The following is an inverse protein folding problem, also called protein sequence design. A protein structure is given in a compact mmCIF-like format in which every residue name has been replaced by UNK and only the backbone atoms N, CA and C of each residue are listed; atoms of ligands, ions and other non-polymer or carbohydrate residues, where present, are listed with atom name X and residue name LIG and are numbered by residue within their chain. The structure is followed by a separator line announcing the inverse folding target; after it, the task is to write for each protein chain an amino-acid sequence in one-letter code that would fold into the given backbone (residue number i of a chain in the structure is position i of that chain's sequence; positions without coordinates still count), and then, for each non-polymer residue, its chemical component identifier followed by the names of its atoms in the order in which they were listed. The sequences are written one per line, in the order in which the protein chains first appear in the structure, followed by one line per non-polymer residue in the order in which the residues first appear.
data_IF_717915269331
#
_entry.id   IF_717915269331
#
_cell.length_a   1.000
_cell.length_b   1.000
_cell.length_c   1.000
_cell.angle_alpha   90.00
_cell.angle_beta   90.00
_cell.angle_gamma   90.00
#
_symmetry.space_group_name_H-M   'P 1'
#
loop_
_entity.id
_entity.type
_entity.pdbx_description
1 polymer ?
#
# COMPACT_ATOMS: atom_id res chain seq x y z
N UNK A 1 -71.17 -2.54 11.25
CA UNK A 1 -70.21 -1.40 11.54
C UNK A 1 -68.58 -1.88 11.42
N UNK A 2 -68.14 -1.26 10.24
CA UNK A 2 -66.29 -1.03 9.82
C UNK A 2 -65.78 -2.94 10.18
N UNK A 3 -65.21 -3.13 8.56
CA UNK A 3 -64.46 -1.95 7.44
C UNK A 3 -63.17 -1.84 8.51
N UNK A 4 -62.40 -2.59 7.84
CA UNK A 4 -61.50 -2.51 6.76
C UNK A 4 -60.49 -2.03 7.16
N UNK A 5 -59.06 -1.53 6.91
CA UNK A 5 -57.62 -0.83 6.82
C UNK A 5 -57.56 -0.06 7.89
N UNK A 6 -56.37 0.43 8.58
CA UNK A 6 -55.30 0.40 8.11
C UNK A 6 -54.43 0.40 8.86
N UNK A 7 -53.53 -0.54 9.45
CA UNK A 7 -52.30 -1.06 8.98
C UNK A 7 -51.21 0.53 8.81
N UNK A 8 -51.52 1.27 9.62
CA UNK A 8 -50.76 2.63 9.92
C UNK A 8 -50.45 2.97 10.96
N UNK A 9 -49.37 2.87 11.91
CA UNK A 9 -48.32 3.42 12.83
C UNK A 9 -47.03 2.37 12.69
N UNK A 10 -46.27 1.53 12.07
CA UNK A 10 -45.40 0.94 11.83
C UNK A 10 -44.62 2.36 11.92
N UNK A 11 -44.43 3.18 11.91
CA UNK A 11 -43.32 4.33 11.85
C UNK A 11 -41.72 3.79 11.65
N UNK A 12 -41.78 3.33 10.46
CA UNK A 12 -40.74 2.83 9.75
C UNK A 12 -39.95 4.46 9.63
N UNK A 13 -39.05 4.88 10.65
CA UNK A 13 -38.20 5.90 10.41
C UNK A 13 -36.73 5.07 9.64
N UNK A 14 -36.83 4.83 8.02
CA UNK A 14 -36.33 4.45 7.72
C UNK A 14 -35.22 6.02 7.61
N UNK A 15 -34.61 6.22 8.45
CA UNK A 15 -33.28 7.00 7.94
C UNK A 15 -32.15 6.31 6.79
N UNK A 16 -32.61 7.08 6.10
CA UNK A 16 -31.49 6.89 4.67
C UNK A 16 -29.90 7.11 5.49
N UNK A 17 -29.17 6.06 6.51
CA UNK A 17 -28.27 6.52 6.88
C UNK A 17 -27.14 6.30 5.31
N UNK A 18 -27.15 7.09 4.60
CA UNK A 18 -26.27 7.40 3.32
C UNK A 18 -25.00 7.75 4.52
N UNK A 19 -24.60 6.83 4.49
CA UNK A 19 -22.73 6.87 4.97
C UNK A 19 -22.31 7.11 3.40
N UNK A 20 -22.02 8.10 3.77
CA UNK A 20 -21.52 8.72 2.14
C UNK A 20 -19.42 7.88 2.44
N UNK A 21 -19.34 6.70 2.62
CA UNK A 21 -18.28 6.13 2.47
C UNK A 21 -17.94 6.70 1.54
N UNK A 22 -17.04 7.78 1.37
CA UNK A 22 -15.80 8.23 0.73
C UNK A 22 -15.04 7.06 -0.46
N UNK A 23 -16.19 6.73 -1.98
CA UNK A 23 -15.95 5.89 -2.47
C UNK A 23 -14.59 6.07 -3.43
N UNK A 24 -13.22 5.80 -2.96
CA UNK A 24 -12.35 6.03 -4.20
C UNK A 24 -12.96 5.85 -5.59
N UNK A 25 -12.28 7.45 -5.99
CA UNK A 25 -12.86 6.91 -7.87
C UNK A 25 -11.63 6.59 -8.13
N UNK A 26 -11.86 5.32 -8.65
CA UNK A 26 -10.97 4.70 -9.95
C UNK A 26 -11.42 5.27 -11.53
N UNK A 27 -10.12 5.39 -12.04
CA UNK A 27 -10.86 6.48 -13.58
C UNK A 27 -11.50 4.64 -14.40
N UNK A 28 -12.13 5.03 -15.51
CA UNK A 28 -13.23 4.08 -15.68
C UNK A 28 -12.63 3.18 -16.56
N UNK A 29 -11.42 3.58 -17.29
CA UNK A 29 -10.10 2.96 -18.19
C UNK A 29 -9.32 1.80 -17.19
N UNK A 30 -9.65 1.95 -16.01
CA UNK A 30 -8.33 0.92 -15.47
C UNK A 30 -9.47 -0.03 -14.33
N UNK A 31 -8.68 -1.67 -14.27
CA UNK A 31 -9.20 -2.15 -13.10
C UNK A 31 -8.45 -2.38 -12.29
N UNK A 32 -9.08 -2.16 -10.96
CA UNK A 32 -7.49 -2.23 -9.72
C UNK A 32 -7.52 -3.65 -9.42
N UNK A 33 -6.44 -4.22 -9.68
CA UNK A 33 -5.98 -5.21 -9.43
C UNK A 33 -5.44 -5.69 -7.87
N UNK A 34 -5.16 -4.47 -6.66
CA UNK A 34 -5.01 -4.34 -6.09
C UNK A 34 -4.52 -3.02 -5.44
N UNK A 35 -5.18 -2.65 -4.26
CA UNK A 35 -5.08 -1.64 -3.50
C UNK A 35 -5.59 -1.44 -2.05
N UNK A 36 -3.77 -1.49 -1.42
CA UNK A 36 -3.53 -1.55 0.05
C UNK A 36 -4.07 -0.32 0.60
N UNK A 37 -4.98 0.59 0.51
CA UNK A 37 -5.81 1.51 1.09
C UNK A 37 -7.12 1.27 1.13
N UNK A 38 -7.60 -0.11 0.78
CA UNK A 38 -8.86 0.01 0.62
C UNK A 38 -8.96 -1.93 1.60
N UNK A 39 -8.27 -2.35 1.76
CA UNK A 39 -7.79 -3.60 2.62
C UNK A 39 -8.44 -2.72 4.33
N UNK A 40 -9.49 -3.32 4.99
CA UNK A 40 -9.98 -3.78 6.41
C UNK A 40 -9.21 -4.35 7.24
N UNK A 41 -8.34 -3.90 7.99
CA UNK A 41 -7.58 -4.66 9.26
C UNK A 41 -6.24 -4.22 8.62
N UNK A 42 -5.28 -5.65 9.17
CA UNK A 42 -4.20 -5.98 8.47
C UNK A 42 -3.80 -6.20 7.07
N UNK A 43 -2.87 -5.41 6.82
CA UNK A 43 -2.24 -6.00 4.77
C UNK A 43 -1.67 -7.65 4.86
N UNK A 44 -1.09 -7.91 6.42
CA UNK A 44 -0.75 -9.78 6.38
C UNK A 44 0.07 -9.76 5.33
N UNK A 45 1.19 -8.82 4.49
CA UNK A 45 2.06 -9.06 3.46
C UNK A 45 3.01 -9.78 4.38
N UNK A 46 3.97 -11.08 3.46
CA UNK A 46 4.74 -11.20 4.16
C UNK A 46 6.20 -10.35 3.67
N UNK A 47 7.34 -10.55 5.35
CA UNK A 47 8.13 -9.64 5.06
C UNK A 47 9.66 -10.70 5.38
N UNK A 48 10.79 -10.76 5.03
CA UNK A 48 12.08 -11.66 5.26
C UNK A 48 12.94 -10.35 5.69
N UNK A 49 13.82 -10.29 6.78
CA UNK A 49 13.45 -11.62 7.60
C UNK A 49 11.97 -10.64 8.52
N UNK A 50 11.34 -11.54 9.47
CA UNK A 50 9.85 -11.29 9.68
C UNK A 50 9.97 -10.16 11.36
N UNK A 51 11.11 -10.12 11.70
CA UNK A 51 11.55 -9.18 12.27
C UNK A 51 12.75 -7.92 12.03
N UNK A 52 12.42 -7.09 12.85
CA UNK A 52 13.81 -6.03 12.41
C UNK A 52 14.23 -5.61 11.21
N UNK A 53 13.04 -5.78 10.07
CA UNK A 53 12.49 -5.40 8.82
C UNK A 53 11.80 -4.68 8.29
N UNK A 54 11.11 -4.96 7.61
CA UNK A 54 10.25 -4.36 7.03
C UNK A 54 8.40 -4.37 8.12
N UNK A 55 7.96 -3.50 8.82
CA UNK A 55 6.82 -3.71 9.75
C UNK A 55 5.89 -2.63 9.60
N UNK A 56 4.82 -3.21 9.61
CA UNK A 56 3.37 -3.18 9.56
C UNK A 56 2.90 -2.02 10.48
N UNK A 57 2.41 -0.53 9.58
CA UNK A 57 2.28 0.55 10.76
C UNK A 57 0.83 1.38 10.31
N UNK A 58 0.45 1.59 11.12
CA UNK A 58 -0.69 2.48 11.26
C UNK A 58 -0.74 3.65 11.26
N UNK A 59 -0.89 4.41 9.98
CA UNK A 59 -0.70 6.00 10.07
C UNK A 59 -1.95 6.25 9.80
N UNK A 60 -2.48 7.92 9.85
CA UNK A 60 -4.01 8.17 9.25
C UNK A 60 -3.50 9.07 8.33
N UNK A 61 -4.46 8.88 6.88
CA UNK A 61 -4.59 9.99 5.67
C UNK A 61 -4.67 11.42 5.84
N UNK A 62 -4.82 12.37 5.23
CA UNK A 62 -5.67 13.83 5.19
C UNK A 62 -7.14 13.89 5.59
N UNK A 63 -7.62 12.81 5.64
CA UNK A 63 -8.73 12.23 5.71
C UNK A 63 -8.68 12.10 7.51
N UNK A 64 -8.11 11.90 8.16
CA UNK A 64 -8.10 10.88 9.54
C UNK A 64 -8.58 9.64 9.17
N UNK A 65 -8.27 9.07 8.52
CA UNK A 65 -8.77 7.90 7.90
C UNK A 65 -7.13 6.55 8.32
N UNK A 66 -7.38 5.56 9.15
CA UNK A 66 -6.25 4.78 8.99
C UNK A 66 -5.95 4.20 8.20
N UNK A 67 -4.95 4.17 7.74
CA UNK A 67 -4.00 3.27 6.40
C UNK A 67 -3.31 2.47 6.87
N UNK A 68 -3.09 0.95 6.78
CA UNK A 68 -1.92 0.51 6.35
C UNK A 68 -0.62 0.59 5.53
N UNK A 69 0.65 0.82 5.98
CA UNK A 69 1.42 1.48 5.79
C UNK A 69 2.60 0.07 5.90
N UNK A 70 4.17 0.14 5.29
CA UNK A 70 4.93 -0.98 5.35
C UNK A 70 6.52 0.50 5.85
N UNK A 71 7.01 0.08 7.12
CA UNK A 71 8.14 1.55 7.08
C UNK A 71 9.51 0.29 7.01
N UNK A 72 10.56 0.56 7.26
CA UNK A 72 11.74 0.08 7.30
C UNK A 72 12.79 0.93 7.61
N UNK A 73 13.61 1.08 8.48
CA UNK A 73 14.90 2.45 8.62
C UNK A 73 16.08 1.61 9.56
N UNK A 74 17.15 0.80 8.84
CA UNK A 74 17.97 0.37 9.30
C UNK A 74 19.22 1.16 9.21
N UNK A 75 19.05 2.23 9.33
CA UNK A 75 20.09 3.18 8.18
C UNK A 75 21.66 3.08 9.13
N UNK A 76 21.86 2.72 10.14
CA UNK A 76 22.64 2.35 11.01
C UNK A 76 23.75 0.77 10.45
N UNK A 77 22.89 -0.05 10.27
CA UNK A 77 23.25 -1.47 9.59
C UNK A 77 23.72 -1.47 8.12
N UNK A 78 25.27 -1.93 8.27
CA UNK A 78 25.23 -2.49 6.83
C UNK A 78 24.81 -3.36 6.50
N UNK A 79 24.50 -2.91 4.89
CA UNK A 79 24.60 -4.50 4.00
C UNK A 79 23.20 -4.91 4.28
N UNK A 80 21.71 -4.60 4.76
CA UNK A 80 20.69 -4.30 4.96
C UNK A 80 19.93 -5.25 3.32
N UNK A 81 19.05 -6.03 3.26
CA UNK A 81 18.37 -6.90 2.48
C UNK A 81 17.14 -7.56 3.11
N UNK A 82 15.92 -6.71 2.81
CA UNK A 82 14.64 -6.47 3.63
C UNK A 82 13.59 -6.56 2.70
N UNK A 83 13.18 -7.83 3.16
CA UNK A 83 12.38 -8.11 1.85
C UNK A 83 10.89 -7.81 2.28
N UNK A 84 9.97 -7.28 1.38
CA UNK A 84 8.54 -7.44 1.91
C UNK A 84 7.57 -7.94 0.28
N UNK A 85 6.93 -8.75 0.37
CA UNK A 85 6.52 -9.38 -0.53
C UNK A 85 4.48 -9.57 -0.49
N UNK A 86 4.20 -8.85 -1.56
CA UNK A 86 2.38 -9.09 -0.81
C UNK A 86 2.01 -10.47 -1.12
N UNK A 87 0.49 -10.77 -0.92
CA UNK A 87 -0.10 -11.91 -1.46
C UNK A 87 -0.33 -11.63 -3.03
N UNK A 88 -0.59 -12.75 -3.38
CA UNK A 88 -1.17 -13.56 -4.96
C UNK A 88 -1.97 -12.62 -5.67
N UNK A 89 -1.60 -11.74 -6.57
CA UNK A 89 -2.38 -10.61 -7.39
C UNK A 89 -2.93 -11.66 -8.15
N UNK A 90 -3.88 -11.59 -8.57
CA UNK A 90 -4.46 -12.08 -9.87
C UNK A 90 -4.25 -11.06 -11.25
N UNK A 91 -3.66 -11.10 -12.40
CA UNK A 91 -3.51 -10.07 -13.65
C UNK A 91 -4.87 -9.95 -14.11
N UNK A 92 -6.00 -11.10 -13.45
CA UNK A 92 -7.26 -11.17 -14.48
C UNK A 92 -7.11 -10.97 -16.06
N UNK A 93 -6.91 -11.63 -16.77
CA UNK A 93 -6.46 -11.82 -17.83
C UNK A 93 -5.67 -10.51 -18.46
N UNK A 94 -5.33 -9.33 -17.64
CA UNK A 94 -4.23 -8.37 -18.66
C UNK A 94 -3.06 -8.98 -18.90
N UNK A 95 -2.72 -8.28 -20.10
CA UNK A 95 -0.95 -8.33 -20.36
C UNK A 95 -0.10 -7.21 -20.17
N UNK A 96 -0.44 -6.20 -19.26
CA UNK A 96 0.15 -5.04 -18.91
C UNK A 96 -0.90 -4.70 -17.91
N UNK A 97 0.05 -4.63 -16.39
CA UNK A 97 -0.31 -4.12 -15.49
C UNK A 97 1.03 -2.86 -14.83
N UNK A 98 0.21 -1.74 -14.04
CA UNK A 98 0.64 -0.62 -13.39
C UNK A 98 0.72 -1.04 -12.47
N UNK A 99 2.09 -0.58 -11.55
CA UNK A 99 2.47 -0.22 -9.91
C UNK A 99 2.51 1.42 -9.95
N UNK A 100 1.30 1.82 -8.97
CA UNK A 100 1.47 2.55 -8.24
C UNK A 100 1.77 2.75 -6.73
N UNK A 101 3.31 3.47 -6.83
CA UNK A 101 3.23 3.41 -5.15
C UNK A 101 3.56 4.65 -4.55
N UNK A 102 3.06 4.87 -3.44
CA UNK A 102 3.35 5.83 -2.72
C UNK A 102 4.00 5.88 -1.04
N UNK A 103 5.32 6.51 -1.38
CA UNK A 103 6.20 6.58 0.08
C UNK A 103 6.62 7.69 0.48
N UNK A 104 7.43 7.84 0.88
CA UNK A 104 8.00 8.66 2.08
C UNK A 104 9.27 8.38 1.89
N UNK A 105 10.53 9.22 1.88
CA UNK A 105 11.82 8.57 2.30
C UNK A 105 12.21 10.18 3.08
N UNK A 106 13.69 9.81 3.97
CA UNK A 106 13.95 10.31 4.39
C UNK A 106 15.41 10.70 3.89
N UNK A 107 15.84 11.86 3.56
CA UNK A 107 17.24 12.20 3.37
C UNK A 107 18.62 11.30 4.12
N UNK A 108 19.41 11.35 3.63
CA UNK A 108 20.36 10.63 4.73
C UNK A 108 21.40 11.41 5.38
N UNK A 109 21.59 12.22 4.77
CA UNK A 109 21.87 13.81 5.33
C UNK A 109 21.51 14.19 6.15
N UNK A 110 19.56 14.26 6.47
CA UNK A 110 19.23 14.24 7.75
C UNK A 110 19.34 13.77 8.95
N UNK A 111 19.84 12.71 8.65
CA UNK A 111 20.74 11.51 9.40
C UNK A 111 21.92 11.62 9.92
N UNK A 112 22.22 11.07 11.82
CA UNK A 112 23.73 11.69 12.45
C UNK A 112 24.10 10.76 11.97
N UNK A 113 25.83 10.34 11.38
CA UNK A 113 26.41 8.80 11.42
C UNK A 113 26.05 7.74 10.43
N UNK A 114 25.23 8.17 9.76
CA UNK A 114 24.76 7.26 8.45
C UNK A 114 25.62 7.35 7.11
N UNK A 115 26.60 7.78 7.30
CA UNK A 115 27.38 7.93 5.84
C UNK A 115 28.02 6.86 5.13
N UNK A 116 27.41 5.87 4.17
CA UNK A 116 27.76 4.91 3.94
C UNK A 116 27.08 3.58 3.88
N UNK A 117 26.14 3.57 5.23
CA UNK A 117 24.80 2.69 4.97
C UNK A 117 23.55 2.94 4.62
N UNK A 118 23.45 4.17 4.88
CA UNK A 118 22.41 4.89 4.31
C UNK A 118 21.93 4.74 2.20
N UNK A 119 20.64 4.59 2.37
CA UNK A 119 20.72 4.87 0.86
C UNK A 119 18.55 5.40 0.96
N UNK A 120 19.53 5.94 -0.39
CA UNK A 120 17.35 7.29 -0.57
C UNK A 120 16.74 6.32 -1.84
N UNK A 121 17.16 4.84 -2.08
CA UNK A 121 16.16 4.22 -2.78
C UNK A 121 15.92 3.00 -2.42
N UNK A 122 14.65 2.06 -3.13
CA UNK A 122 14.79 0.97 -3.16
C UNK A 122 14.17 -0.26 -4.32
N UNK A 123 14.32 -1.23 -4.12
CA UNK A 123 14.23 -2.07 -5.05
C UNK A 123 12.72 -2.40 -5.82
N UNK A 124 11.93 -2.47 -6.29
CA UNK A 124 10.97 -3.15 -7.33
C UNK A 124 11.25 -4.32 -7.97
N UNK A 125 10.15 -5.41 -7.58
CA UNK A 125 10.59 -6.49 -8.14
C UNK A 125 9.23 -7.43 -8.17
N UNK A 126 8.86 -7.98 -9.19
CA UNK A 126 7.45 -9.14 -9.39
C UNK A 126 8.34 -10.69 -9.83
N UNK A 127 7.14 -11.46 -9.70
CA UNK A 127 7.49 -13.05 -10.21
C UNK A 127 6.11 -13.40 -10.52
N UNK A 128 5.96 -14.51 -12.01
CA UNK A 128 4.97 -14.62 -12.38
C UNK A 128 4.35 -16.22 -11.25
N UNK A 129 3.77 -16.23 -11.35
CA UNK A 129 2.95 -17.79 -11.00
C UNK A 129 1.50 -18.17 -11.12
N UNK A 130 1.69 -18.99 -11.31
CA UNK A 130 0.17 -19.70 -11.76
C UNK A 130 -0.56 -20.15 -10.14
N UNK A 131 0.30 -20.58 -9.33
CA UNK A 131 -0.21 -20.85 -8.30
C UNK A 131 -0.22 -19.87 -6.61
N UNK A 132 -1.44 -19.86 -6.32
CA UNK A 132 -1.89 -18.63 -5.18
C UNK A 132 -1.24 -19.30 -3.74
N UNK A 133 -0.58 -20.19 -3.80
CA UNK A 133 -0.34 -20.78 -2.28
C UNK A 133 1.01 -20.55 -2.37
N UNK A 134 2.16 -20.56 -2.72
CA UNK A 134 2.99 -20.27 -2.76
C UNK A 134 4.48 -19.73 -1.71
N UNK A 135 4.34 -20.10 -0.63
CA UNK A 135 4.84 -19.96 0.77
C UNK A 135 6.29 -19.56 0.56
N UNK A 136 7.29 -20.36 -0.41
CA UNK A 136 8.30 -20.11 -0.30
C UNK A 136 9.15 -19.14 -1.81
N UNK A 137 9.33 -18.42 -1.69
CA UNK A 137 9.64 -17.90 -3.30
C UNK A 137 11.30 -17.55 -3.18
N UNK A 138 12.46 -18.11 -3.43
CA UNK A 138 13.53 -17.67 -3.38
C UNK A 138 13.60 -15.97 -4.31
N UNK A 139 14.45 -15.37 -3.60
CA UNK A 139 15.06 -14.05 -4.22
C UNK A 139 15.45 -14.19 -5.22
N UNK A 140 16.28 -15.29 -6.22
CA UNK A 140 16.63 -15.62 -7.16
C UNK A 140 15.65 -15.47 -8.27
N UNK A 141 14.12 -15.48 -7.71
CA UNK A 141 13.49 -16.40 -8.61
C UNK A 141 12.81 -14.68 -9.29
N UNK A 142 12.49 -13.52 -8.28
CA UNK A 142 12.09 -12.45 -8.53
C UNK A 142 12.83 -11.46 -9.88
N UNK A 143 11.94 -11.07 -10.61
CA UNK A 143 12.54 -10.71 -11.65
C UNK A 143 12.32 -8.85 -11.57
N UNK A 144 13.62 -7.77 -11.19
CA UNK A 144 13.25 -6.62 -11.04
C UNK A 144 12.79 -5.71 -11.83
N UNK A 145 12.49 -4.98 -11.73
CA UNK A 145 11.75 -3.85 -11.86
C UNK A 145 12.30 -2.87 -12.09
N UNK A 146 12.43 -1.96 -11.23
CA UNK A 146 13.21 -0.79 -11.24
C UNK A 146 13.86 -0.90 -10.04
N UNK A 147 15.07 0.79 -9.66
CA UNK A 147 14.98 0.96 -8.92
C UNK A 147 14.52 2.76 -8.42
N UNK A 148 13.45 1.91 -7.45
CA UNK A 148 12.73 3.90 -6.98
C UNK A 148 13.20 4.67 -5.73
N UNK A 149 13.50 5.95 -6.51
CA UNK A 149 14.34 6.83 -6.00
C UNK A 149 13.01 7.65 -5.76
N UNK A 150 13.10 8.89 -4.38
CA UNK A 150 12.41 9.64 -4.09
C UNK A 150 12.77 11.46 -5.24
N UNK A 151 12.14 11.14 -6.11
CA UNK A 151 12.00 13.09 -7.02
C UNK A 151 12.43 14.05 -5.85
N UNK A 152 12.31 13.81 -4.35
CA UNK A 152 12.65 15.24 -3.52
C UNK A 152 12.44 14.45 -1.88
N UNK A 153 13.83 14.71 -1.51
CA UNK A 153 14.31 14.23 -0.58
C UNK A 153 14.03 14.74 0.89
N UNK A 154 13.31 14.08 1.82
CA UNK A 154 12.46 15.37 2.98
C UNK A 154 13.70 15.80 3.53
N UNK A 155 14.18 16.81 4.18
CA UNK A 155 15.04 17.35 5.89
C UNK A 155 13.92 17.23 6.66
N UNK A 156 14.04 17.58 8.02
CA UNK A 156 13.64 17.76 8.90
C UNK A 156 12.26 18.51 9.38
N UNK A 157 11.99 19.41 8.43
CA UNK A 157 10.99 20.48 8.51
C UNK A 157 9.65 20.45 7.86
N UNK A 158 10.14 19.49 6.94
CA UNK A 158 8.64 18.76 5.95
C UNK A 158 7.70 17.65 6.24
N UNK A 159 7.89 17.24 7.68
CA UNK A 159 7.36 16.11 8.34
C UNK A 159 5.61 16.16 8.08
N UNK A 160 5.03 17.20 7.98
CA UNK A 160 3.60 17.64 7.95
C UNK A 160 2.61 16.81 6.58
N UNK A 161 3.01 16.79 5.19
CA UNK A 161 1.54 17.14 4.36
C UNK A 161 1.92 16.80 2.91
N UNK A 162 2.94 15.56 2.37
CA UNK A 162 3.32 15.34 0.92
C UNK A 162 3.63 13.69 1.09
N UNK A 163 2.54 13.03 0.55
CA UNK A 163 2.70 11.98 -0.24
C UNK A 163 3.04 11.66 -1.76
N UNK A 164 4.24 11.22 -2.29
CA UNK A 164 4.63 11.31 -3.28
C UNK A 164 3.84 10.11 -4.44
N UNK A 165 3.65 10.65 -5.52
CA UNK A 165 2.90 9.55 -6.35
C UNK A 165 3.65 9.47 -7.45
N UNK A 166 4.46 8.00 -7.36
CA UNK A 166 4.90 7.57 -8.47
C UNK A 166 4.24 6.49 -9.35
N UNK A 167 4.25 6.70 -10.60
CA UNK A 167 3.35 6.15 -11.82
C UNK A 167 4.95 5.08 -12.12
N UNK A 168 4.50 3.66 -11.87
CA UNK A 168 5.48 3.13 -12.57
C UNK A 168 4.42 2.47 -14.16
N UNK A 169 5.30 2.72 -15.32
CA UNK A 169 5.29 1.73 -16.23
C UNK A 169 6.13 0.86 -16.67
N UNK A 170 6.16 -0.34 -15.70
CA UNK A 170 6.73 -1.22 -16.35
C UNK A 170 5.89 -1.83 -18.08
N UNK A 171 6.66 -1.85 -18.93
CA UNK A 171 5.98 -2.88 -20.28
C UNK A 171 6.38 -4.65 -19.55
N UNK A 172 5.09 -5.08 -18.89
CA UNK A 172 5.64 -6.65 -18.49
C UNK A 172 5.01 -7.14 -20.39
#
# INVERSE_FOLDING_TARGET
MAGIFYFVLFSFLFGICNAVTGSRVYPANEVTLLDSRSVQGELGWIASPLEGGWEEVSIMDEKNTPIRTYQVCNVMEPSQNNWLRTDWITREGAQRVYIEIKFTLRDCNSLPGVMGTCKETFNLYYYESDSDKERFIRESQFAKIDTIAADESFTQVDIGDRIMKLKLRSEM
#
